data_IF_340370303800
#
_entry.id   IF_340370303800
#
_cell.length_a   1.000
_cell.length_b   1.000
_cell.length_c   1.000
_cell.angle_alpha   90.00
_cell.angle_beta   90.00
_cell.angle_gamma   90.00
#
_symmetry.space_group_name_H-M   'P 1'
#
loop_
_entity.id
_entity.type
_entity.pdbx_description
1 polymer ?
#
# COMPACT_ATOMS: atom_id res chain seq x y z
N UNK A 1 -35.77 -22.47 -20.89
CA UNK A 1 -35.21 -21.05 -19.87
C UNK A 1 -34.33 -20.31 -20.66
N UNK A 2 -34.96 -19.13 -20.91
CA UNK A 2 -34.57 -18.49 -21.96
C UNK A 2 -33.21 -17.82 -22.35
N UNK A 3 -32.95 -17.98 -23.20
CA UNK A 3 -31.47 -17.35 -23.28
C UNK A 3 -31.11 -15.86 -23.20
N UNK A 4 -32.03 -14.97 -23.88
CA UNK A 4 -32.27 -13.81 -23.02
C UNK A 4 -31.97 -13.32 -21.93
N UNK A 5 -32.29 -14.53 -20.60
CA UNK A 5 -32.15 -14.04 -19.11
C UNK A 5 -30.13 -14.90 -18.66
N UNK A 6 -29.83 -15.91 -19.25
CA UNK A 6 -28.90 -16.39 -19.81
C UNK A 6 -27.98 -15.30 -19.93
N UNK A 7 -28.19 -14.83 -20.95
CA UNK A 7 -27.10 -13.53 -21.54
C UNK A 7 -26.81 -12.13 -20.73
N UNK A 8 -27.80 -11.68 -19.84
CA UNK A 8 -27.67 -10.66 -18.75
C UNK A 8 -27.46 -11.25 -17.68
N UNK A 9 -27.62 -12.97 -17.20
CA UNK A 9 -26.62 -13.22 -15.67
C UNK A 9 -24.87 -13.24 -16.32
N UNK A 10 -24.53 -13.33 -17.74
CA UNK A 10 -23.22 -13.39 -17.88
C UNK A 10 -22.72 -12.26 -17.81
N UNK A 11 -22.95 -10.64 -18.36
CA UNK A 11 -23.09 -9.79 -18.47
C UNK A 11 -22.93 -9.13 -17.15
N UNK A 12 -23.69 -9.43 -16.13
CA UNK A 12 -23.64 -9.21 -14.34
C UNK A 12 -22.73 -9.84 -14.20
N UNK A 13 -22.22 -10.96 -14.49
CA UNK A 13 -21.02 -11.54 -13.75
C UNK A 13 -19.31 -11.23 -14.34
N UNK A 14 -19.47 -10.42 -15.53
CA UNK A 14 -18.05 -9.67 -15.82
C UNK A 14 -18.12 -8.48 -15.47
N UNK A 15 -18.77 -7.69 -14.44
CA UNK A 15 -18.47 -6.45 -13.99
C UNK A 15 -17.92 -6.56 -12.03
N UNK A 16 -17.24 -7.51 -12.05
CA UNK A 16 -17.10 -7.82 -10.51
C UNK A 16 -15.52 -7.43 -11.02
N UNK A 17 -15.19 -6.27 -10.96
CA UNK A 17 -13.54 -6.08 -10.92
C UNK A 17 -13.09 -6.01 -9.35
N UNK A 18 -12.25 -6.74 -9.52
CA UNK A 18 -11.89 -7.84 -7.99
C UNK A 18 -11.15 -6.32 -6.98
N UNK A 19 -11.98 -5.48 -6.52
CA UNK A 19 -11.16 -4.13 -6.13
C UNK A 19 -10.70 -5.19 -4.74
N UNK A 20 -9.77 -4.46 -4.10
CA UNK A 20 -8.77 -4.27 -2.67
C UNK A 20 -9.24 -3.38 -2.09
N UNK A 21 -10.37 -3.18 -0.64
CA UNK A 21 -10.57 -2.00 0.25
C UNK A 21 -10.34 -2.59 1.34
N UNK A 22 -9.73 -1.33 2.32
CA UNK A 22 -10.27 -1.34 3.42
C UNK A 22 -9.98 0.11 4.20
N UNK A 23 -10.55 -0.23 5.56
CA UNK A 23 -11.00 0.62 6.53
C UNK A 23 -10.54 0.66 7.51
N UNK A 24 -10.11 1.77 8.29
CA UNK A 24 -9.33 1.83 9.60
C UNK A 24 -10.35 2.89 10.69
N UNK A 25 -11.02 2.38 11.64
CA UNK A 25 -11.53 3.35 12.71
C UNK A 25 -11.07 3.32 13.38
N UNK A 26 -11.10 4.59 14.49
CA UNK A 26 -10.34 4.93 15.96
C UNK A 26 -11.34 5.15 16.61
N UNK A 27 -11.41 5.48 17.81
CA UNK A 27 -11.50 6.51 19.42
C UNK A 27 -10.87 7.46 19.13
N UNK A 28 -11.44 9.14 19.33
CA UNK A 28 -10.24 10.16 18.88
C UNK A 28 -10.39 10.29 20.81
N UNK A 29 -9.48 11.55 21.21
CA UNK A 29 -9.26 11.76 22.63
C UNK A 29 -10.58 12.37 23.37
N UNK A 30 -11.44 12.86 22.54
CA UNK A 30 -13.08 12.86 22.89
C UNK A 30 -14.04 11.71 22.83
N UNK A 31 -13.23 10.75 22.74
CA UNK A 31 -14.24 8.81 22.83
C UNK A 31 -15.50 9.11 21.40
N UNK A 32 -15.11 9.55 20.62
CA UNK A 32 -16.00 9.45 19.40
C UNK A 32 -15.47 8.29 18.70
N UNK A 33 -16.22 7.45 17.99
CA UNK A 33 -15.51 6.76 16.92
C UNK A 33 -15.66 7.77 15.23
N UNK A 34 -14.55 7.51 14.65
CA UNK A 34 -14.43 8.29 13.56
C UNK A 34 -13.66 7.32 12.65
N UNK A 35 -13.85 7.97 11.31
CA UNK A 35 -13.46 6.95 10.27
C UNK A 35 -11.76 7.43 10.13
N UNK A 36 -10.82 6.93 10.10
CA UNK A 36 -9.44 7.65 10.15
C UNK A 36 -8.76 7.33 8.74
N UNK A 37 -9.05 6.47 8.14
CA UNK A 37 -8.45 6.02 6.83
C UNK A 37 -9.06 5.07 6.06
N UNK A 38 -9.83 5.24 4.87
CA UNK A 38 -9.82 4.29 3.87
C UNK A 38 -8.85 4.43 2.51
N UNK A 39 -8.58 3.05 2.00
CA UNK A 39 -7.71 3.04 1.18
C UNK A 39 -8.55 1.97 -0.32
N UNK A 40 -8.12 1.90 -1.35
CA UNK A 40 -8.81 0.97 -2.36
C UNK A 40 -7.78 0.83 -2.94
N UNK A 41 -7.23 -0.33 -3.62
CA UNK A 41 -6.44 -0.45 -4.64
C UNK A 41 -6.69 -1.14 -5.57
N UNK A 42 -6.64 -1.20 -6.73
CA UNK A 42 -7.54 -2.29 -7.98
C UNK A 42 -6.09 -2.48 -8.89
N UNK A 43 -5.44 -3.51 -8.45
CA UNK A 43 -4.80 -4.67 -9.59
C UNK A 43 -4.86 -5.48 -9.46
N UNK A 44 -3.59 -6.62 -8.17
CA UNK A 44 -3.75 -8.03 -8.58
C UNK A 44 -4.42 -8.39 -6.84
N UNK A 45 -5.41 -8.70 -6.70
CA UNK A 45 -5.92 -8.90 -5.27
C UNK A 45 -4.90 -9.70 -4.50
N UNK A 46 -4.09 -10.22 -5.24
CA UNK A 46 -2.82 -11.37 -3.91
C UNK A 46 -1.83 -10.33 -3.62
N UNK A 47 -1.36 -8.96 -4.62
CA UNK A 47 -0.88 -8.14 -3.65
C UNK A 47 -1.46 -6.86 -3.41
N UNK A 48 -2.57 -6.61 -4.01
CA UNK A 48 -2.92 -5.42 -3.52
C UNK A 48 -3.48 -5.55 -1.54
N UNK A 49 -3.39 -6.97 -1.11
CA UNK A 49 -4.05 -7.16 -0.03
C UNK A 49 -2.82 -6.80 0.67
N UNK A 50 -1.40 -6.78 0.07
CA UNK A 50 -0.24 -6.09 0.85
C UNK A 50 0.06 -4.55 0.84
N UNK A 51 -0.49 -3.91 -0.20
CA UNK A 51 -0.76 -2.60 -0.45
C UNK A 51 -1.65 -1.72 0.44
N UNK A 52 -2.80 -2.61 1.07
CA UNK A 52 -4.03 -2.08 1.76
C UNK A 52 -3.04 -2.44 3.54
N UNK A 53 -2.69 -3.45 3.33
CA UNK A 53 -1.55 -3.71 5.13
C UNK A 53 -0.76 -2.74 5.13
N UNK A 54 -0.05 -2.09 4.30
CA UNK A 54 1.12 -1.34 4.30
C UNK A 54 0.13 0.00 4.96
N UNK A 55 -0.76 0.39 4.13
CA UNK A 55 -1.40 1.68 3.80
C UNK A 55 -2.04 2.00 5.44
N UNK A 56 -3.12 0.55 5.55
CA UNK A 56 -3.46 1.19 7.31
C UNK A 56 -2.61 0.64 8.06
N UNK A 57 -1.42 0.35 7.85
CA UNK A 57 -0.59 0.03 9.30
C UNK A 57 0.35 1.60 9.38
N UNK A 58 0.54 2.60 8.25
CA UNK A 58 1.36 3.58 8.70
C UNK A 58 -0.02 4.63 9.05
N UNK A 59 -1.31 4.69 8.73
CA UNK A 59 -2.54 5.33 9.22
C UNK A 59 -2.67 5.13 10.77
N UNK A 60 -3.12 3.73 11.03
CA UNK A 60 -2.94 3.19 12.19
C UNK A 60 -1.26 3.86 13.32
N UNK A 61 -0.11 4.05 12.40
CA UNK A 61 0.58 4.25 13.41
C UNK A 61 0.16 6.11 13.72
N UNK A 62 0.29 6.47 12.73
CA UNK A 62 -0.21 8.12 12.64
C UNK A 62 -1.31 8.47 13.85
N UNK A 63 -2.86 7.84 13.54
CA UNK A 63 -3.52 7.78 14.59
C UNK A 63 -3.21 7.48 16.16
N UNK A 64 -2.41 6.71 16.51
CA UNK A 64 -2.00 6.47 17.99
C UNK A 64 -1.18 7.57 18.27
N UNK A 65 0.03 8.10 17.08
CA UNK A 65 0.62 8.64 17.34
C UNK A 65 0.22 10.35 17.71
N UNK A 66 -1.31 10.32 17.43
CA UNK A 66 -1.99 11.69 17.39
C UNK A 66 -2.82 11.57 18.73
N UNK A 67 -2.45 10.86 19.74
CA UNK A 67 -3.87 10.08 20.97
C UNK A 67 -4.88 9.63 20.50
N UNK A 68 -5.22 9.04 18.96
CA UNK A 68 -6.39 8.07 18.91
C UNK A 68 -5.69 6.69 19.48
N UNK A 69 -6.97 5.79 19.47
CA UNK A 69 -7.03 4.53 19.98
C UNK A 69 -7.70 3.75 18.85
N UNK A 70 -6.85 2.88 18.52
CA UNK A 70 -7.58 2.17 17.12
C UNK A 70 -7.85 0.56 18.36
N UNK A 71 -9.08 -0.67 17.39
CA UNK A 71 -9.23 -1.61 17.60
C UNK A 71 -8.02 -2.80 17.06
N UNK A 72 -7.53 -2.53 16.35
CA UNK A 72 -6.96 -3.74 14.92
C UNK A 72 -5.42 -3.19 15.44
N UNK A 73 -4.65 -3.70 16.96
CA UNK A 73 -3.46 -3.40 17.06
C UNK A 73 -2.56 -4.22 16.37
N UNK A 74 -2.88 -5.15 15.81
CA UNK A 74 -1.92 -5.92 15.30
C UNK A 74 -1.35 -4.92 13.88
N UNK A 75 -2.22 -4.07 13.45
CA UNK A 75 -1.79 -3.18 12.67
C UNK A 75 -0.41 -2.10 12.75
N UNK A 76 -0.42 -1.62 14.24
CA UNK A 76 0.97 -1.11 15.32
C UNK A 76 2.29 -2.17 14.91
N UNK A 77 1.84 -3.37 14.81
CA UNK A 77 3.24 -4.19 14.99
C UNK A 77 3.58 -4.87 13.25
N UNK A 78 3.04 -4.15 12.63
CA UNK A 78 3.53 -4.47 11.06
C UNK A 78 4.53 -4.18 10.80
N UNK A 79 5.90 -4.20 10.19
CA UNK A 79 6.84 -3.80 9.82
C UNK A 79 6.41 -2.90 8.17
N UNK A 80 6.42 -1.85 8.34
CA UNK A 80 6.30 -1.11 6.76
C UNK A 80 7.66 -0.93 6.28
N UNK A 81 9.13 -1.35 6.25
CA UNK A 81 9.96 -1.52 5.74
C UNK A 81 9.59 -1.72 4.06
N UNK A 82 10.32 -1.13 3.41
CA UNK A 82 10.14 -1.34 2.09
C UNK A 82 11.80 -1.72 1.65
N UNK A 83 12.24 -2.29 0.81
CA UNK A 83 13.87 -2.21 -0.06
C UNK A 83 13.78 -0.89 -0.54
N UNK A 84 15.31 -0.36 -0.67
CA UNK A 84 15.62 0.71 -1.30
C UNK A 84 15.78 0.42 -2.85
N UNK A 85 15.15 1.29 -4.03
CA UNK A 85 15.17 1.60 -5.11
C UNK A 85 16.85 1.38 -5.01
N UNK A 86 17.30 1.22 -6.53
CA UNK A 86 19.12 1.28 -6.91
C UNK A 86 19.45 3.00 -6.32
N UNK A 87 20.89 2.84 -6.25
CA UNK A 87 21.06 4.10 -5.95
C UNK A 87 21.34 5.43 -6.51
N UNK A 88 20.57 6.69 -6.30
CA UNK A 88 20.34 7.99 -7.51
C UNK A 88 18.95 7.76 -7.71
N UNK A 89 17.80 6.66 -7.45
CA UNK A 89 16.47 6.32 -8.24
C UNK A 89 15.65 6.46 -6.70
N UNK A 90 14.54 6.34 -7.32
CA UNK A 90 13.47 6.67 -6.98
C UNK A 90 12.69 5.33 -7.35
N UNK A 91 11.68 4.76 -6.55
CA UNK A 91 10.57 4.16 -7.21
C UNK A 91 9.35 4.51 -8.30
N UNK A 92 9.08 3.89 -9.25
CA UNK A 92 8.58 3.87 -10.21
C UNK A 92 7.54 2.84 -10.20
N UNK A 93 6.50 2.56 -10.63
CA UNK A 93 5.41 1.76 -10.82
C UNK A 93 5.92 1.00 -12.03
N UNK A 94 6.88 1.54 -12.67
CA UNK A 94 7.40 0.67 -13.80
C UNK A 94 8.60 -0.20 -13.45
N UNK A 95 9.59 0.11 -12.21
CA UNK A 95 10.45 -0.51 -12.08
C UNK A 95 10.20 -1.54 -10.89
N UNK A 96 9.33 -1.24 -9.94
CA UNK A 96 8.56 -2.32 -9.03
C UNK A 96 8.13 -3.41 -9.92
N UNK A 97 7.23 -3.29 -10.51
CA UNK A 97 6.68 -3.99 -11.42
C UNK A 97 7.94 -4.70 -12.46
N UNK A 98 9.21 -4.00 -13.15
CA UNK A 98 9.96 -5.20 -13.47
C UNK A 98 10.76 -6.14 -12.52
N UNK A 99 10.85 -5.22 -11.28
CA UNK A 99 11.79 -6.02 -10.04
C UNK A 99 10.85 -7.30 -9.94
N UNK A 100 9.42 -7.10 -9.58
CA UNK A 100 8.34 -8.41 -8.93
C UNK A 100 8.25 -9.36 -9.96
N UNK A 101 8.13 -8.77 -11.60
CA UNK A 101 8.39 -9.84 -13.13
C UNK A 101 9.84 -10.40 -12.85
N UNK A 102 10.57 -9.88 -12.14
CA UNK A 102 12.04 -10.78 -12.14
C UNK A 102 12.80 -11.67 -11.03
N UNK A 103 10.86 -11.41 -10.55
CA UNK A 103 11.63 -12.62 -8.69
C UNK A 103 12.21 -11.79 -7.72
N UNK A 104 13.16 -10.20 -8.13
CA UNK A 104 13.84 -10.01 -7.32
C UNK A 104 13.46 -9.08 -6.11
N UNK A 105 11.98 -9.03 -6.14
CA UNK A 105 10.86 -8.72 -4.73
C UNK A 105 9.85 -9.40 -4.79
N UNK A 106 9.25 -9.49 -3.52
CA UNK A 106 8.24 -10.49 -3.00
C UNK A 106 6.57 -9.55 -3.24
N UNK A 107 5.86 -10.54 -3.01
CA UNK A 107 4.37 -9.77 -3.63
C UNK A 107 4.12 -9.27 -2.63
N UNK A 108 4.64 -9.29 -1.27
CA UNK A 108 4.33 -8.35 -0.22
C UNK A 108 5.22 -6.97 -0.55
N UNK A 109 6.69 -7.23 -0.75
CA UNK A 109 7.49 -5.88 -1.31
C UNK A 109 6.60 -4.87 -2.20
N UNK A 110 6.63 -5.88 -3.32
CA UNK A 110 5.66 -5.53 -4.59
C UNK A 110 4.84 -4.53 -4.14
N UNK A 111 3.72 -4.50 -2.91
CA UNK A 111 2.72 -4.04 -2.80
C UNK A 111 2.77 -3.26 -1.87
N UNK A 112 3.77 -3.24 -0.75
CA UNK A 112 4.18 -2.13 -0.46
C UNK A 112 4.79 -0.85 -1.20
N UNK A 113 5.50 -1.33 -2.15
CA UNK A 113 6.31 -0.45 -2.79
C UNK A 113 4.93 -0.01 -3.83
N UNK A 114 4.38 -0.53 -4.55
CA UNK A 114 3.28 0.50 -4.90
C UNK A 114 2.24 1.27 -4.14
N UNK A 115 1.90 0.96 -2.65
CA UNK A 115 1.12 1.31 -1.87
C UNK A 115 1.95 3.13 -1.73
N UNK A 116 3.33 3.19 -1.16
CA UNK A 116 4.14 3.77 -0.96
C UNK A 116 4.28 4.97 -2.42
N UNK A 117 4.54 4.16 -3.33
CA UNK A 117 4.24 5.54 -4.50
C UNK A 117 3.22 6.61 -4.67
N UNK A 118 1.91 5.29 -4.68
CA UNK A 118 0.35 6.06 -4.63
C UNK A 118 0.09 6.72 -3.61
N UNK A 119 0.70 6.52 -2.47
CA UNK A 119 0.42 7.54 -1.63
C UNK A 119 1.47 8.62 -1.53
N UNK A 120 2.61 9.12 -2.42
CA UNK A 120 3.41 10.08 -2.73
C UNK A 120 4.51 10.32 -1.92
N UNK A 121 4.55 9.03 -1.29
CA UNK A 121 5.93 8.76 -0.31
C UNK A 121 7.49 8.42 -0.68
N UNK A 122 7.13 8.18 -2.63
CA UNK A 122 8.76 7.28 -2.77
C UNK A 122 9.51 8.62 -3.36
N UNK A 123 10.49 8.38 -2.49
CA UNK A 123 11.57 9.05 -2.51
C UNK A 123 13.10 8.89 -3.28
N UNK A 124 13.92 9.79 -3.55
CA UNK A 124 15.61 9.11 -3.98
C UNK A 124 16.18 8.84 -3.06
N UNK A 125 16.66 7.65 -3.47
CA UNK A 125 17.55 6.56 -2.22
C UNK A 125 19.00 7.21 -2.21
N UNK A 126 19.18 8.49 -1.64
CA UNK A 126 20.33 9.29 -1.33
C UNK A 126 21.52 8.47 -0.92
N UNK A 127 22.48 7.85 -2.06
CA UNK A 127 23.49 7.35 -1.43
C UNK A 127 24.80 8.11 -1.19
N UNK A 128 25.33 8.30 -0.20
CA UNK A 128 26.49 8.35 0.59
C UNK A 128 27.89 8.79 -0.62
N UNK A 129 27.76 9.72 -1.47
CA UNK A 129 28.94 10.14 -2.35
C UNK A 129 29.85 10.79 -1.56
N UNK A 130 30.84 10.08 -1.19
CA UNK A 130 32.11 10.57 -1.02
C UNK A 130 32.35 11.93 -0.18
N UNK A 131 31.78 11.94 1.77
CA UNK A 131 32.39 13.02 2.34
C UNK A 131 34.00 13.15 2.34
N UNK A 132 34.95 12.70 1.47
CA UNK A 132 36.22 12.94 1.30
C UNK A 132 36.90 13.34 -0.07
N UNK A 133 36.27 14.14 -0.59
CA UNK A 133 37.35 14.73 -1.44
C UNK A 133 37.31 16.32 -1.03
N UNK A 134 38.27 16.92 -0.99
CA UNK A 134 38.54 18.59 -0.87
C UNK A 134 38.40 19.01 1.34
N UNK A 135 39.30 18.02 1.68
CA UNK A 135 40.27 18.43 2.67
C UNK A 135 41.41 18.79 1.87
N UNK A 136 42.12 19.77 1.33
CA UNK A 136 43.29 20.98 0.99
C UNK A 136 42.95 21.70 1.60
#
# INVERSE_FOLDING_TARGET
MNIRHFSLYIIILMCSACTTSGQLYYVDTEGSEKLGCEYEFVGAPSVDKYAIEYALSLCAKSIVKNGGVIKEEYLLKIDTSIPLPACGKTWTHDLAKQQFNSDQISKKEYGYIVANIDMGFAAINECAHNKQINKD
#
